data_IF_431740490050
#
_entry.id   IF_431740490050
#
_cell.length_a   1.000
_cell.length_b   1.000
_cell.length_c   1.000
_cell.angle_alpha   90.00
_cell.angle_beta   90.00
_cell.angle_gamma   90.00
#
_symmetry.space_group_name_H-M   'P 1'
#
loop_
_entity.id
_entity.type
_entity.pdbx_description
1 polymer ?
#
# COMPACT_ATOMS: atom_id res chain seq x y z
N UNK A 1 -33.32 -8.09 4.14
CA UNK A 1 -31.48 -7.81 3.47
C UNK A 1 -30.62 -7.23 4.61
N UNK A 2 -29.95 -8.07 5.00
CA UNK A 2 -28.43 -8.31 5.29
C UNK A 2 -27.24 -7.57 4.26
N UNK A 3 -26.53 -7.54 4.90
CA UNK A 3 -24.61 -6.82 4.20
C UNK A 3 -24.54 -7.88 3.09
N UNK A 4 -25.05 -8.98 3.21
CA UNK A 4 -24.65 -10.08 1.83
C UNK A 4 -25.24 -9.86 0.57
N UNK A 5 -26.36 -8.91 0.50
CA UNK A 5 -26.99 -8.94 -0.35
C UNK A 5 -26.42 -7.69 -1.40
N UNK A 6 -25.15 -6.94 -1.28
CA UNK A 6 -24.88 -5.62 -1.39
C UNK A 6 -23.71 -6.06 -3.07
N UNK A 7 -23.40 -7.26 -2.99
CA UNK A 7 -22.16 -7.94 -3.91
C UNK A 7 -20.92 -7.66 -3.01
N UNK A 8 -21.20 -7.21 -1.67
CA UNK A 8 -19.82 -6.44 -0.64
C UNK A 8 -19.36 -8.32 -0.35
N UNK A 9 -18.41 -8.33 -0.59
CA UNK A 9 -17.23 -10.07 -0.16
C UNK A 9 -17.24 -9.48 1.10
N UNK A 10 -17.45 -10.32 2.16
CA UNK A 10 -16.63 -10.46 3.88
C UNK A 10 -15.83 -11.45 3.95
N UNK A 11 -14.78 -10.80 4.40
CA UNK A 11 -13.29 -11.51 4.30
C UNK A 11 -13.15 -12.13 5.70
N UNK A 12 -12.26 -13.14 5.78
CA UNK A 12 -12.25 -14.03 7.09
C UNK A 12 -11.66 -13.68 7.53
N UNK A 13 -11.73 -13.80 9.31
CA UNK A 13 -10.35 -12.90 10.05
C UNK A 13 -8.52 -13.41 9.10
N UNK A 14 -8.41 -14.43 8.82
CA UNK A 14 -7.57 -15.05 8.23
C UNK A 14 -7.02 -13.92 6.81
N UNK A 15 -7.84 -13.52 6.34
CA UNK A 15 -7.51 -12.62 4.53
C UNK A 15 -7.44 -11.81 5.20
N UNK A 16 -8.18 -11.15 6.47
CA UNK A 16 -8.07 -9.55 6.86
C UNK A 16 -6.49 -9.79 7.61
N UNK A 17 -5.98 -10.30 8.45
CA UNK A 17 -5.00 -10.48 8.66
C UNK A 17 -3.48 -10.56 7.67
N UNK A 18 -4.12 -11.34 6.55
CA UNK A 18 -2.83 -11.32 5.71
C UNK A 18 -3.13 -9.44 5.17
N UNK A 19 -4.51 -8.93 4.28
CA UNK A 19 -4.79 -7.39 3.90
C UNK A 19 -4.12 -6.58 5.15
N UNK A 20 -3.90 -7.09 6.86
CA UNK A 20 -3.12 -6.25 7.23
C UNK A 20 -1.57 -5.90 7.27
N UNK A 21 -0.88 -7.17 6.85
CA UNK A 21 0.61 -6.97 6.73
C UNK A 21 0.68 -6.48 5.24
N UNK A 22 -0.44 -6.23 4.73
CA UNK A 22 0.11 -5.65 2.79
C UNK A 22 -0.47 -4.24 3.60
N UNK A 23 -0.90 -3.20 4.31
CA UNK A 23 -1.97 -2.59 4.64
C UNK A 23 -0.42 -2.00 5.32
N UNK A 24 -0.24 -2.48 6.36
CA UNK A 24 1.05 -1.42 7.37
C UNK A 24 2.28 -1.37 6.42
N UNK A 25 2.71 -1.94 5.30
CA UNK A 25 3.87 -2.01 4.18
C UNK A 25 3.71 -0.86 3.56
N UNK A 26 2.21 -0.09 2.99
CA UNK A 26 1.20 0.70 2.43
C UNK A 26 1.85 1.82 3.24
N UNK A 27 1.35 1.65 4.38
CA UNK A 27 1.55 2.81 5.32
C UNK A 27 2.56 3.58 5.58
N UNK A 28 3.55 2.21 5.29
CA UNK A 28 5.22 2.79 5.80
C UNK A 28 5.84 3.45 4.74
N UNK A 29 5.48 2.95 3.43
CA UNK A 29 5.89 3.66 2.28
C UNK A 29 5.25 4.94 2.12
N UNK A 30 4.10 5.36 2.32
CA UNK A 30 3.62 6.66 2.27
C UNK A 30 3.93 8.11 3.39
N UNK A 31 4.28 7.08 4.78
CA UNK A 31 5.65 7.97 5.36
C UNK A 31 7.04 8.47 4.80
N UNK A 32 7.41 7.16 4.03
CA UNK A 32 9.11 7.48 3.88
C UNK A 32 8.64 8.53 2.48
N UNK A 33 7.58 8.62 1.67
CA UNK A 33 7.15 9.69 0.45
C UNK A 33 7.29 10.72 1.48
N UNK A 34 6.08 10.80 2.17
CA UNK A 34 6.12 12.12 3.19
C UNK A 34 7.32 12.95 3.90
N UNK A 35 8.27 12.15 3.80
CA UNK A 35 9.63 12.92 4.72
C UNK A 35 10.27 12.57 3.19
N UNK A 36 10.35 12.53 1.87
CA UNK A 36 11.45 12.73 0.95
C UNK A 36 10.44 13.97 0.00
N UNK A 37 9.96 14.16 0.15
CA UNK A 37 9.01 15.67 -0.60
C UNK A 37 9.63 16.67 0.04
N UNK A 38 9.97 17.39 -0.70
CA UNK A 38 10.30 19.12 -0.93
C UNK A 38 10.78 19.40 -2.23
N UNK A 39 11.33 20.56 -2.44
CA UNK A 39 10.93 21.87 -3.68
C UNK A 39 12.42 20.83 -4.47
N UNK A 40 11.81 20.85 -5.78
CA UNK A 40 12.85 20.42 -6.65
C UNK A 40 13.04 18.72 -6.37
N UNK A 41 12.03 18.24 -5.94
CA UNK A 41 12.05 16.79 -6.48
C UNK A 41 10.94 16.36 -6.88
N UNK A 42 11.00 15.60 -8.10
CA UNK A 42 10.15 15.10 -9.37
C UNK A 42 9.10 14.02 -8.86
N UNK A 43 7.97 13.82 -9.57
CA UNK A 43 7.54 12.60 -9.24
C UNK A 43 7.63 11.25 -9.20
N UNK A 44 8.77 11.22 -10.67
CA UNK A 44 9.34 10.14 -10.98
C UNK A 44 10.26 9.90 -9.57
N UNK A 45 10.90 10.24 -8.98
CA UNK A 45 12.25 10.31 -7.92
C UNK A 45 11.25 9.60 -6.32
N UNK A 46 10.42 10.04 -6.56
CA UNK A 46 8.93 9.34 -5.38
C UNK A 46 8.43 8.05 -5.77
N UNK A 47 8.44 7.77 -7.03
CA UNK A 47 7.57 6.45 -7.62
C UNK A 47 8.46 5.46 -7.74
N UNK A 48 9.95 5.77 -7.70
CA UNK A 48 11.27 4.79 -7.98
C UNK A 48 11.53 4.70 -6.44
N UNK A 49 11.16 6.08 -5.17
CA UNK A 49 11.50 5.52 -3.72
C UNK A 49 10.54 4.62 -3.25
N UNK A 50 9.15 4.82 -3.57
CA UNK A 50 8.15 3.79 -3.24
C UNK A 50 8.34 2.61 -4.05
N UNK A 51 8.40 2.10 -5.11
CA UNK A 51 9.36 0.91 -5.73
C UNK A 51 9.76 0.52 -4.79
N UNK A 52 11.05 0.67 -4.97
CA UNK A 52 12.20 0.41 -3.82
C UNK A 52 11.84 0.54 -2.44
N UNK A 53 11.45 0.37 -1.85
CA UNK A 53 10.77 0.29 -0.57
C UNK A 53 9.51 -1.05 -0.64
N UNK A 54 8.66 -0.83 -1.45
CA UNK A 54 7.58 -2.15 -1.59
C UNK A 54 8.29 -3.26 -1.76
N UNK A 55 9.31 -3.15 -2.35
CA UNK A 55 10.42 -4.42 -3.20
C UNK A 55 11.16 -4.90 -2.60
N UNK A 56 11.88 -4.34 -1.68
CA UNK A 56 13.05 -4.33 -0.48
C UNK A 56 11.97 -5.38 0.55
N UNK A 57 11.13 -4.97 0.92
CA UNK A 57 10.14 -6.12 1.97
C UNK A 57 9.22 -6.47 1.66
N UNK A 58 9.67 -7.02 0.22
CA UNK A 58 9.09 -8.44 -0.02
C UNK A 58 7.80 -7.84 -0.87
N UNK A 59 7.29 -7.28 -1.00
CA UNK A 59 5.75 -6.24 -1.57
C UNK A 59 6.20 -6.37 -3.00
N UNK A 60 5.05 -6.23 -3.67
CA UNK A 60 4.76 -6.27 -5.33
C UNK A 60 4.45 -4.82 -5.53
N UNK A 61 4.57 -4.12 -6.48
CA UNK A 61 3.99 -2.88 -6.51
C UNK A 61 2.79 -3.09 -7.62
N UNK A 62 1.56 -2.70 -7.18
CA UNK A 62 0.59 -2.90 -7.80
C UNK A 62 0.35 -1.44 -8.95
N UNK A 63 1.19 -0.58 -9.22
CA UNK A 63 0.62 0.28 -9.85
C UNK A 63 1.57 0.52 -10.59
N UNK A 64 1.60 0.95 -11.94
CA UNK A 64 2.83 1.46 -12.78
C UNK A 64 2.24 3.18 -13.63
#
# INVERSE_FOLDING_TARGET
MGFRDRGIEIKTPEQIDLMRVAGLLVGETLELLRAAVRPGVSTLELDTLAEANIRDHGGVPSFK
#
